data_IF_885299112816
#
_entry.id   IF_885299112816
#
_cell.length_a   1.000
_cell.length_b   1.000
_cell.length_c   1.000
_cell.angle_alpha   90.00
_cell.angle_beta   90.00
_cell.angle_gamma   90.00
#
_symmetry.space_group_name_H-M   'P 1'
#
loop_
_entity.id
_entity.type
_entity.pdbx_description
1 polymer ?
#
# COMPACT_ATOMS: atom_id res chain seq x y z
N UNK A 1 20.51 9.30 -16.37
CA UNK A 1 19.74 9.00 -15.14
C UNK A 1 19.98 7.27 -15.39
N UNK A 2 20.80 6.55 -14.40
CA UNK A 2 21.35 5.32 -14.02
C UNK A 2 20.44 4.54 -13.64
N UNK A 3 20.18 3.45 -15.07
CA UNK A 3 19.15 2.33 -15.15
C UNK A 3 19.12 1.57 -13.85
N UNK A 4 20.27 1.11 -13.19
CA UNK A 4 20.39 0.38 -11.72
C UNK A 4 19.55 1.13 -10.66
N UNK A 5 19.09 2.42 -10.58
CA UNK A 5 17.95 3.26 -9.61
C UNK A 5 16.87 2.61 -10.08
N UNK A 6 16.10 2.49 -11.31
CA UNK A 6 15.01 2.02 -11.81
C UNK A 6 14.47 0.18 -10.60
N UNK A 7 15.60 -0.63 -11.01
CA UNK A 7 15.59 -2.10 -10.06
C UNK A 7 15.40 -1.66 -8.72
N UNK A 8 15.44 -0.55 -7.90
CA UNK A 8 15.62 -0.59 -6.43
C UNK A 8 14.45 -0.51 -6.16
N UNK A 9 13.25 0.48 -6.86
CA UNK A 9 12.13 0.56 -6.43
C UNK A 9 11.07 -1.02 -6.81
N UNK A 10 11.45 -1.41 -8.25
CA UNK A 10 10.86 -2.27 -8.64
C UNK A 10 11.02 -3.50 -8.14
N UNK A 11 12.44 -3.98 -7.48
CA UNK A 11 12.44 -4.74 -6.14
C UNK A 11 12.23 -4.86 -5.13
N UNK A 12 12.35 -3.22 -4.59
CA UNK A 12 11.67 -3.36 -2.95
C UNK A 12 9.87 -3.59 -3.28
N UNK A 13 9.23 -3.10 -4.23
CA UNK A 13 7.65 -3.54 -4.87
C UNK A 13 7.63 -5.02 -4.62
N UNK A 14 8.44 -5.46 -5.11
CA UNK A 14 7.98 -7.02 -5.86
C UNK A 14 8.34 -7.96 -3.97
N UNK A 15 8.83 -7.45 -3.47
CA UNK A 15 9.70 -7.88 -1.88
C UNK A 15 8.34 -7.83 -0.88
N UNK A 16 8.04 -6.13 -0.97
CA UNK A 16 6.58 -5.82 -0.33
C UNK A 16 5.36 -6.47 -0.48
N UNK A 17 5.04 -6.67 -1.95
CA UNK A 17 4.23 -7.54 -2.60
C UNK A 17 3.76 -8.79 -2.09
N UNK A 18 4.89 -9.59 -1.99
CA UNK A 18 4.71 -10.97 -1.86
C UNK A 18 4.92 -11.50 0.10
N UNK A 19 5.31 -10.16 0.98
CA UNK A 19 4.73 -10.00 1.93
C UNK A 19 3.32 -9.66 2.57
N UNK A 20 2.84 -8.58 1.57
CA UNK A 20 1.43 -8.59 2.22
C UNK A 20 0.47 -9.35 1.34
N UNK A 21 1.12 -10.36 0.49
CA UNK A 21 0.49 -11.73 -0.08
C UNK A 21 0.19 -13.04 0.82
N UNK A 22 1.59 -12.65 1.99
CA UNK A 22 1.10 -13.79 2.97
C UNK A 22 0.87 -13.04 4.11
N UNK A 23 0.49 -12.10 4.34
CA UNK A 23 0.41 -11.36 5.39
C UNK A 23 -1.75 -11.62 5.49
N UNK A 24 -1.78 -11.96 4.08
CA UNK A 24 -3.04 -12.09 4.05
C UNK A 24 -3.37 -13.53 4.23
N UNK A 25 -2.77 -14.24 4.59
CA UNK A 25 -2.96 -15.61 4.84
C UNK A 25 -2.28 -16.03 6.32
N UNK A 26 -2.41 -14.68 7.08
CA UNK A 26 -1.42 -14.74 8.21
C UNK A 26 -2.52 -15.40 9.33
N UNK A 27 -2.66 -16.03 9.56
CA UNK A 27 -3.90 -16.51 10.96
C UNK A 27 -3.13 -17.11 12.06
N UNK A 28 -1.99 -17.43 12.27
CA UNK A 28 -1.21 -18.01 12.82
C UNK A 28 -0.14 -16.69 13.97
N UNK A 29 -0.15 -16.64 15.27
CA UNK A 29 0.78 -15.77 15.51
C UNK A 29 2.58 -15.76 15.16
N UNK A 30 2.72 -16.91 14.86
CA UNK A 30 4.53 -17.10 14.76
C UNK A 30 4.57 -16.37 13.01
N UNK A 31 3.48 -16.80 12.45
CA UNK A 31 3.59 -16.48 11.11
C UNK A 31 3.36 -14.78 10.58
N UNK A 32 2.20 -14.19 11.48
CA UNK A 32 2.13 -12.84 11.59
C UNK A 32 3.25 -12.45 12.20
N UNK A 33 3.90 -12.49 13.26
CA UNK A 33 5.38 -12.02 13.93
C UNK A 33 6.43 -12.22 12.93
N UNK A 34 6.70 -12.83 12.12
CA UNK A 34 8.08 -13.18 10.89
C UNK A 34 7.31 -12.25 10.17
N UNK A 35 6.20 -11.88 9.54
CA UNK A 35 6.00 -11.09 8.54
C UNK A 35 6.08 -9.93 9.36
N UNK A 36 5.56 -8.98 10.15
CA UNK A 36 5.79 -7.78 10.95
C UNK A 36 7.27 -7.58 11.26
N UNK A 37 7.77 -8.60 11.67
CA UNK A 37 9.53 -8.44 11.86
C UNK A 37 10.34 -8.55 10.54
N UNK A 38 9.42 -8.82 9.15
CA UNK A 38 10.42 -8.67 7.94
C UNK A 38 9.99 -7.14 7.86
N UNK A 39 9.26 -6.94 8.24
CA UNK A 39 8.88 -5.66 7.25
C UNK A 39 9.72 -4.21 8.34
N UNK A 40 9.36 -5.09 9.38
CA UNK A 40 10.56 -3.97 10.49
C UNK A 40 12.08 -3.47 9.96
N UNK A 41 12.10 -4.97 9.95
CA UNK A 41 13.33 -4.76 9.19
C UNK A 41 14.04 -4.39 7.93
N UNK A 42 12.87 -4.31 6.78
CA UNK A 42 12.87 -3.48 5.81
C UNK A 42 13.08 -2.28 6.17
N UNK A 43 12.04 -1.56 7.17
CA UNK A 43 12.34 -0.11 7.28
C UNK A 43 13.45 -0.06 7.81
N UNK A 44 13.90 -0.52 8.73
CA UNK A 44 15.35 -0.17 9.25
C UNK A 44 16.28 -0.43 8.61
N UNK A 45 16.18 -1.37 7.65
CA UNK A 45 17.31 -0.90 6.61
C UNK A 45 17.21 0.18 5.91
N UNK A 46 16.22 0.62 5.31
CA UNK A 46 15.57 1.97 4.80
C UNK A 46 16.19 3.03 5.69
N UNK A 47 15.82 3.27 6.57
CA UNK A 47 16.02 4.21 7.92
C UNK A 47 17.51 4.37 8.30
N UNK A 48 17.95 3.36 7.99
CA UNK A 48 19.88 3.20 8.00
C UNK A 48 20.30 4.35 7.19
N UNK A 49 19.91 3.64 5.58
CA UNK A 49 20.68 4.09 4.31
C UNK A 49 20.05 5.52 4.40
N UNK A 50 19.29 5.80 4.91
CA UNK A 50 18.55 7.35 4.38
C UNK A 50 19.73 8.10 5.38
N UNK A 51 19.53 7.82 6.87
CA UNK A 51 20.51 8.55 8.04
C UNK A 51 22.36 8.99 7.63
N UNK A 52 22.43 7.60 6.66
CA UNK A 52 24.07 7.15 6.27
C UNK A 52 24.18 8.51 4.98
N UNK A 53 23.16 8.86 4.19
CA UNK A 53 23.21 9.72 3.08
C UNK A 53 22.97 11.00 3.01
N UNK A 54 21.87 11.03 4.57
CA UNK A 54 21.71 12.61 5.29
C UNK A 54 22.69 12.87 4.93
N UNK A 55 23.90 12.41 6.15
CA UNK A 55 25.55 13.07 6.54
C UNK A 55 26.07 12.03 6.24
N UNK A 56 26.83 12.37 5.09
CA UNK A 56 27.82 10.78 4.92
C UNK A 56 28.85 10.80 5.76
N UNK A 57 29.19 9.93 6.94
CA UNK A 57 30.16 9.99 8.13
C UNK A 57 30.56 8.93 8.39
N UNK A 58 31.25 8.46 9.27
CA UNK A 58 31.58 7.36 10.61
C UNK A 58 30.41 7.16 11.26
N UNK A 59 30.28 8.42 12.15
CA UNK A 59 29.52 8.63 12.93
C UNK A 59 27.76 7.88 12.13
N UNK A 60 27.49 8.60 11.63
CA UNK A 60 26.16 8.29 10.66
C UNK A 60 26.28 6.95 10.24
N UNK A 61 27.14 5.89 9.86
CA UNK A 61 27.35 4.57 9.36
C UNK A 61 26.91 4.06 11.02
N UNK A 62 27.69 4.44 12.09
CA UNK A 62 27.70 3.78 13.60
C UNK A 62 26.54 4.18 14.06
N UNK A 63 25.59 4.91 13.72
CA UNK A 63 24.15 4.95 14.31
C UNK A 63 23.27 3.96 13.23
N UNK A 64 23.16 4.39 12.03
CA UNK A 64 23.02 3.63 10.64
C UNK A 64 22.78 1.71 11.50
N UNK A 65 24.16 1.19 11.88
CA UNK A 65 24.30 -0.52 12.46
C UNK A 65 23.49 -0.58 13.35
N UNK A 66 23.89 0.89 14.78
CA UNK A 66 22.52 0.49 16.03
C UNK A 66 21.46 0.76 15.27
N UNK A 67 20.42 1.31 14.51
CA UNK A 67 19.11 1.66 14.57
C UNK A 67 18.84 -0.20 13.56
N UNK A 68 19.98 -0.68 12.97
CA UNK A 68 19.52 -2.18 12.73
C UNK A 68 19.81 -3.29 13.46
N UNK A 69 20.67 -3.03 14.43
CA UNK A 69 21.01 -3.98 15.23
C UNK A 69 19.61 -4.08 16.58
N UNK A 70 19.15 -2.51 16.24
CA UNK A 70 18.07 -2.39 17.47
C UNK A 70 16.65 -3.13 17.12
N UNK A 71 16.54 -2.64 15.75
CA UNK A 71 15.42 -3.24 15.02
C UNK A 71 15.76 -4.97 15.15
N UNK A 72 16.62 -5.75 14.96
CA UNK A 72 16.93 -7.32 14.49
C UNK A 72 16.33 -7.27 15.93
N UNK A 73 16.99 -6.82 17.28
CA UNK A 73 16.74 -7.03 18.37
C UNK A 73 15.39 -7.24 18.97
N UNK A 74 14.57 -6.05 18.80
CA UNK A 74 13.52 -5.56 19.00
C UNK A 74 12.37 -6.19 18.43
N UNK A 75 12.97 -6.63 17.22
CA UNK A 75 11.82 -7.56 16.12
C UNK A 75 12.08 -9.13 16.67
N UNK A 76 12.88 -9.57 17.03
CA UNK A 76 12.53 -10.90 17.01
C UNK A 76 12.43 -11.27 18.58
N UNK A 77 12.27 -10.36 19.64
CA UNK A 77 11.06 -10.62 21.11
C UNK A 77 9.45 -10.95 20.29
N UNK A 78 8.99 -10.72 19.97
CA UNK A 78 7.51 -11.02 19.76
C UNK A 78 8.17 -12.07 18.71
N UNK A 79 8.82 -12.31 18.06
CA UNK A 79 8.99 -13.83 17.34
C UNK A 79 9.03 -14.98 18.19
N UNK A 80 10.13 -14.62 19.20
CA UNK A 80 10.67 -15.72 20.01
C UNK A 80 9.31 -16.03 21.10
N UNK A 81 8.97 -14.65 21.56
CA UNK A 81 7.69 -15.07 22.45
C UNK A 81 6.25 -15.79 21.76
N UNK A 82 6.06 -16.00 20.71
CA UNK A 82 5.21 -16.54 20.03
C UNK A 82 5.97 -17.86 19.33
N UNK A 83 7.25 -18.25 19.24
CA UNK A 83 7.54 -19.21 19.30
C UNK A 83 7.58 -20.06 20.53
N UNK A 84 7.79 -19.35 21.92
CA UNK A 84 7.82 -19.99 22.74
C UNK A 84 6.27 -20.57 23.24
N UNK A 85 5.42 -19.50 22.74
CA UNK A 85 4.38 -20.10 23.06
C UNK A 85 3.53 -21.15 22.12
N UNK A 86 3.90 -20.94 21.53
CA UNK A 86 2.82 -22.15 20.42
C UNK A 86 4.04 -23.41 20.15
N UNK A 87 5.30 -23.70 21.05
CA UNK A 87 6.03 -24.88 21.03
C UNK A 87 5.99 -25.38 22.14
N UNK A 88 6.13 -24.27 23.33
CA UNK A 88 6.56 -24.68 24.88
C UNK A 88 5.39 -24.92 25.83
N UNK A 89 4.07 -24.12 25.69
CA UNK A 89 2.86 -23.62 26.22
C UNK A 89 1.66 -24.21 25.77
N UNK A 90 1.22 -24.00 24.74
CA UNK A 90 0.02 -24.63 24.23
C UNK A 90 0.22 -25.21 23.17
N UNK A 91 0.10 -26.70 23.30
CA UNK A 91 -0.03 -28.08 22.43
C UNK A 91 -0.69 -27.78 21.02
N UNK A 92 -1.94 -26.31 21.42
CA UNK A 92 -2.73 -26.29 20.58
C UNK A 92 -2.10 -24.90 19.87
N UNK A 93 -3.02 -25.06 18.42
CA UNK A 93 -2.55 -24.21 16.98
C UNK A 93 -2.96 -22.69 17.66
N UNK A 94 -3.19 -21.94 19.19
CA UNK A 94 -4.41 -21.22 19.43
C UNK A 94 -4.04 -19.56 19.84
N UNK A 95 -2.94 -19.25 19.59
CA UNK A 95 -2.75 -18.29 19.50
C UNK A 95 -3.19 -17.00 18.29
N UNK A 96 -4.16 -16.90 17.83
CA UNK A 96 -5.00 -16.25 17.35
C UNK A 96 -4.67 -14.83 17.32
N UNK A 97 -3.62 -14.00 15.79
CA UNK A 97 -3.24 -12.80 16.18
C UNK A 97 -5.08 -11.63 16.24
N UNK A 98 -4.98 -10.85 17.01
CA UNK A 98 -5.81 -9.42 16.89
C UNK A 98 -5.43 -8.98 15.05
N UNK A 99 -6.36 -9.86 13.88
CA UNK A 99 -6.20 -9.64 12.91
C UNK A 99 -6.35 -8.09 12.58
N UNK A 100 -7.28 -7.40 12.86
CA UNK A 100 -7.31 -5.62 13.05
C UNK A 100 -5.97 -5.14 13.21
N UNK A 101 -5.64 -4.85 14.06
CA UNK A 101 -4.45 -4.63 14.65
C UNK A 101 -3.25 -4.94 14.09
N UNK A 102 -3.19 -6.04 13.27
CA UNK A 102 -1.92 -7.19 13.16
C UNK A 102 -2.17 -5.68 11.20
N UNK A 103 -3.13 -5.73 10.42
CA UNK A 103 -3.64 -5.07 9.59
C UNK A 103 -3.42 -3.97 9.01
N UNK A 104 -3.34 -3.00 10.41
CA UNK A 104 -3.06 -1.36 10.55
C UNK A 104 -1.67 -1.85 10.69
N UNK A 105 -0.95 -2.46 11.80
CA UNK A 105 0.34 -2.52 11.65
C UNK A 105 1.28 -2.55 10.26
N UNK A 106 0.43 -3.94 9.46
CA UNK A 106 0.80 -4.43 8.09
C UNK A 106 1.03 -2.91 7.06
N UNK A 107 -0.46 -1.97 7.23
CA UNK A 107 -0.58 -1.00 6.43
C UNK A 107 0.15 -0.11 6.30
N UNK A 108 0.23 0.76 7.86
CA UNK A 108 1.59 1.56 8.59
C UNK A 108 2.64 0.90 7.93
N UNK A 109 3.27 -0.06 8.40
CA UNK A 109 4.84 -0.15 8.07
C UNK A 109 5.46 -0.56 6.06
N UNK A 110 4.14 -1.06 5.14
CA UNK A 110 3.83 -0.61 3.62
C UNK A 110 4.57 0.25 3.81
N UNK A 111 3.77 1.50 3.91
CA UNK A 111 3.69 2.92 3.73
C UNK A 111 4.76 3.50 3.59
N UNK A 112 5.14 3.15 4.94
CA UNK A 112 6.76 3.89 6.06
C UNK A 112 7.88 3.38 5.28
N UNK A 113 7.67 1.89 4.63
CA UNK A 113 8.63 1.29 3.85
C UNK A 113 8.81 1.90 2.39
N UNK A 114 7.37 2.88 1.55
CA UNK A 114 7.44 2.83 0.12
C UNK A 114 8.39 4.25 0.59
N UNK A 115 7.48 4.88 1.95
CA UNK A 115 8.20 6.27 2.20
C UNK A 115 9.38 6.25 2.06
N UNK A 116 10.50 5.61 2.56
CA UNK A 116 11.90 5.56 2.74
C UNK A 116 12.13 4.82 1.88
N UNK A 117 11.99 3.82 1.40
CA UNK A 117 12.81 3.97 -0.19
C UNK A 117 12.79 4.85 -1.02
N UNK A 118 11.56 6.02 -1.16
CA UNK A 118 11.83 6.92 -1.60
C UNK A 118 12.47 8.10 -1.17
N UNK A 119 12.52 8.12 -0.06
CA UNK A 119 13.74 9.23 0.77
C UNK A 119 14.98 8.74 0.04
N UNK A 120 15.37 7.26 0.41
CA UNK A 120 16.49 6.96 -0.14
C UNK A 120 16.73 7.59 -1.66
N UNK A 121 16.38 7.08 -2.61
CA UNK A 121 16.29 7.68 -3.73
C UNK A 121 16.07 9.24 -3.40
N UNK A 122 15.63 9.95 -3.16
CA UNK A 122 15.39 11.53 -3.42
C UNK A 122 17.09 12.52 -2.31
N UNK A 123 17.24 11.31 -1.63
CA UNK A 123 18.79 11.50 -1.03
C UNK A 123 20.01 11.21 -1.95
N UNK A 124 19.67 10.56 -2.36
CA UNK A 124 20.70 9.88 -3.66
C UNK A 124 20.82 11.05 -5.01
N UNK A 125 19.95 11.47 -5.03
CA UNK A 125 19.20 12.56 -6.67
C UNK A 125 19.56 14.08 -5.79
N UNK A 126 20.02 14.31 -4.33
CA UNK A 126 20.56 15.46 -4.15
C UNK A 126 19.43 16.32 -2.64
N UNK A 127 18.51 15.47 -2.32
CA UNK A 127 18.14 15.94 -1.14
C UNK A 127 19.02 16.29 -0.16
N UNK A 128 18.75 17.43 0.74
CA UNK A 128 20.38 17.77 1.70
C UNK A 128 19.22 17.72 3.08
N UNK A 129 18.16 18.03 3.18
CA UNK A 129 17.76 18.13 4.90
C UNK A 129 16.59 17.69 4.82
N UNK A 130 15.86 17.15 6.25
CA UNK A 130 14.43 16.90 6.27
C UNK A 130 13.55 18.14 6.90
N UNK A 131 12.84 18.51 6.46
CA UNK A 131 11.53 19.31 7.04
C UNK A 131 10.12 18.78 6.58
N UNK A 132 9.02 19.19 7.54
CA UNK A 132 8.01 18.83 7.05
C UNK A 132 7.59 18.97 5.20
N UNK A 133 7.82 19.95 4.69
CA UNK A 133 7.73 20.49 3.33
C UNK A 133 8.93 19.38 2.64
N UNK A 134 9.82 18.82 3.13
CA UNK A 134 10.33 17.55 2.59
C UNK A 134 9.13 15.96 2.77
N UNK A 135 8.72 16.10 3.35
CA UNK A 135 7.74 14.83 3.65
C UNK A 135 6.72 14.98 2.52
N UNK A 136 6.11 16.04 2.70
CA UNK A 136 5.18 16.49 1.33
C UNK A 136 5.87 15.72 -0.35
N UNK A 137 7.17 16.45 -0.16
CA UNK A 137 7.42 16.66 -1.33
C UNK A 137 8.05 14.88 -2.33
N UNK A 138 8.35 14.27 -1.06
CA UNK A 138 8.92 12.51 -1.16
C UNK A 138 7.42 11.83 -1.30
N UNK A 139 6.58 12.41 -0.87
CA UNK A 139 5.20 11.74 -1.05
C UNK A 139 4.83 11.93 -2.46
N UNK A 140 4.60 13.12 -3.27
CA UNK A 140 4.58 13.58 -4.21
C UNK A 140 5.39 12.84 -4.79
N UNK A 141 7.04 12.86 -4.80
CA UNK A 141 7.58 12.68 -5.76
C UNK A 141 7.17 11.53 -6.96
N UNK A 142 8.40 11.81 -7.78
CA UNK A 142 8.35 10.35 -8.58
C UNK A 142 8.85 8.60 -8.42
N UNK A 143 9.29 8.47 -7.49
CA UNK A 143 10.03 7.67 -6.59
C UNK A 143 8.81 7.01 -6.07
N UNK A 144 8.35 7.94 -5.50
CA UNK A 144 7.06 7.10 -4.55
C UNK A 144 6.11 6.59 -5.09
N UNK A 145 5.17 7.20 -6.24
CA UNK A 145 4.53 6.91 -7.67
C UNK A 145 4.90 5.64 -7.92
N UNK A 146 6.04 5.69 -8.58
CA UNK A 146 6.73 4.53 -9.14
C UNK A 146 6.71 3.16 -8.19
N UNK A 147 7.18 3.17 -6.85
CA UNK A 147 6.89 2.57 -6.21
C UNK A 147 5.92 1.95 -5.51
N UNK A 148 5.01 2.88 -5.40
CA UNK A 148 3.69 2.59 -4.83
C UNK A 148 2.81 2.09 -6.37
N UNK A 149 3.15 2.44 -7.51
CA UNK A 149 2.63 1.95 -8.82
C UNK A 149 3.14 0.01 -8.89
N UNK A 150 3.66 -0.02 -8.77
CA UNK A 150 5.17 -1.28 -8.94
C UNK A 150 4.24 -1.97 -7.78
N UNK A 151 3.98 -1.34 -6.66
CA UNK A 151 3.57 -2.53 -5.54
C UNK A 151 2.10 -2.60 -5.57
N UNK A 152 0.91 -2.15 -5.90
CA UNK A 152 -0.40 -1.96 -6.29
C UNK A 152 -0.39 -3.03 -7.32
N UNK A 153 0.26 -3.21 -8.66
CA UNK A 153 0.59 -4.20 -9.93
C UNK A 153 0.66 -5.10 -9.23
N UNK A 154 1.76 -5.51 -8.41
CA UNK A 154 2.53 -6.27 -8.24
C UNK A 154 2.04 -7.41 -6.71
N UNK A 155 1.09 -6.56 -6.06
CA UNK A 155 0.10 -7.16 -5.09
C UNK A 155 -1.02 -7.64 -5.89
N UNK A 156 -1.87 -7.04 -6.93
CA UNK A 156 -2.76 -7.76 -7.41
C UNK A 156 -2.55 -8.80 -8.04
N UNK A 157 -1.62 -8.70 -8.90
CA UNK A 157 -1.38 -9.77 -9.56
C UNK A 157 -1.31 -11.27 -8.83
N UNK A 158 -0.34 -10.86 -7.72
CA UNK A 158 -0.22 -11.50 -6.59
C UNK A 158 -1.71 -12.29 -6.03
N UNK A 159 -3.01 -12.02 -6.31
CA UNK A 159 -3.95 -11.79 -5.49
C UNK A 159 -5.36 -11.99 -6.85
N UNK A 160 -4.27 -12.29 -7.84
CA UNK A 160 -5.62 -12.24 -8.98
C UNK A 160 -6.49 -13.37 -8.60
N UNK A 161 -6.12 -14.26 -8.38
CA UNK A 161 -7.18 -15.71 -8.21
C UNK A 161 -7.67 -15.78 -7.40
N UNK A 162 -7.38 -15.12 -5.79
CA UNK A 162 -8.13 -14.74 -4.63
C UNK A 162 -9.09 -13.70 -5.02
N UNK A 163 -9.20 -12.93 -5.58
CA UNK A 163 -9.85 -11.42 -5.28
C UNK A 163 -10.91 -11.94 -6.54
N UNK A 164 -12.39 -11.40 -5.94
CA UNK A 164 -13.59 -11.70 -6.67
C UNK A 164 -12.98 -10.17 -8.18
N UNK A 165 -13.51 -10.76 -9.11
CA UNK A 165 -13.63 -10.00 -10.21
C UNK A 165 -13.72 -8.05 -10.00
N UNK A 166 -14.30 -7.82 -9.41
CA UNK A 166 -14.95 -6.85 -9.01
C UNK A 166 -14.03 -5.68 -8.15
N UNK A 167 -13.19 -6.40 -7.66
CA UNK A 167 -11.99 -5.91 -6.48
C UNK A 167 -10.70 -5.81 -7.14
N UNK A 168 -10.65 -6.77 -8.47
CA UNK A 168 -9.63 -7.31 -9.48
C UNK A 168 -9.42 -6.07 -10.18
N UNK A 169 -11.09 -5.42 -10.58
CA UNK A 169 -10.97 -4.31 -11.51
C UNK A 169 -11.00 -2.64 -11.00
N UNK A 170 -11.17 -2.79 -9.38
CA UNK A 170 -10.86 -1.64 -8.79
C UNK A 170 -9.19 -1.45 -8.13
N UNK A 171 -8.27 -2.43 -8.32
CA UNK A 171 -7.24 -2.74 -8.11
C UNK A 171 -6.29 -1.81 -8.99
N UNK A 172 -6.81 -2.98 -10.33
CA UNK A 172 -5.80 -2.22 -11.88
C UNK A 172 -6.46 -1.06 -11.69
N UNK A 173 -7.42 -0.25 -12.17
CA UNK A 173 -8.05 1.04 -12.03
C UNK A 173 -7.23 1.78 -10.75
N UNK A 174 -7.03 1.80 -10.03
CA UNK A 174 -6.44 2.18 -8.87
C UNK A 174 -4.64 2.06 -9.39
N UNK A 175 -4.24 1.13 -9.65
CA UNK A 175 -2.92 1.48 -10.34
C UNK A 175 -2.32 2.26 -11.80
N UNK A 176 -3.96 1.92 -12.35
CA UNK A 176 -3.68 3.26 -13.36
C UNK A 176 -3.87 4.59 -12.53
N UNK A 177 -4.80 4.68 -11.67
CA UNK A 177 -5.00 5.91 -11.44
C UNK A 177 -3.36 6.59 -10.66
N UNK A 178 -2.93 5.88 -10.18
CA UNK A 178 -1.41 5.97 -9.50
C UNK A 178 -0.32 6.39 -10.81
N UNK A 179 -0.66 5.34 -11.81
CA UNK A 179 0.22 5.54 -12.82
C UNK A 179 -0.41 6.88 -13.81
N UNK A 180 -0.77 7.88 -13.43
CA UNK A 180 -1.40 9.26 -14.45
C UNK A 180 -1.53 10.01 -13.12
N UNK A 181 -0.64 9.46 -12.10
CA UNK A 181 -0.60 10.70 -10.91
C UNK A 181 0.74 11.88 -11.68
N UNK A 182 0.79 12.92 -11.33
CA UNK A 182 1.52 14.22 -12.67
C UNK A 182 3.19 13.90 -12.32
N UNK A 183 3.31 13.30 -11.50
CA UNK A 183 4.94 13.20 -11.15
C UNK A 183 5.45 12.49 -12.05
N UNK A 184 4.57 11.23 -12.26
CA UNK A 184 4.91 10.04 -13.29
C UNK A 184 4.81 10.32 -14.45
N UNK A 185 3.58 11.00 -14.83
CA UNK A 185 3.06 11.91 -16.32
C UNK A 185 3.77 12.67 -16.60
N UNK A 186 4.28 13.62 -16.00
CA UNK A 186 4.63 14.65 -16.70
C UNK A 186 6.55 13.95 -17.02
N UNK A 187 7.21 13.11 -16.33
CA UNK A 187 8.47 12.53 -16.43
C UNK A 187 8.06 11.67 -18.25
N UNK A 188 6.87 11.13 -18.27
CA UNK A 188 6.87 10.66 -19.67
C UNK A 188 6.40 11.75 -20.83
N UNK A 189 6.54 13.32 -20.93
CA UNK A 189 6.58 14.26 -21.57
C UNK A 189 5.58 14.50 -21.87
N UNK A 190 4.06 14.10 -21.10
CA UNK A 190 3.22 14.68 -21.84
C UNK A 190 2.69 16.15 -21.35
N UNK A 191 1.85 16.67 -21.75
CA UNK A 191 1.75 18.76 -21.27
C UNK A 191 0.52 18.38 -20.49
N UNK A 192 -0.66 18.05 -20.58
CA UNK A 192 -1.38 18.03 -19.63
C UNK A 192 -2.04 16.55 -19.36
N UNK A 193 -2.71 16.11 -17.97
CA UNK A 193 -3.40 14.95 -17.66
C UNK A 193 -4.46 14.66 -17.77
N UNK A 194 -5.47 16.16 -18.16
CA UNK A 194 -7.05 16.30 -18.64
C UNK A 194 -7.51 15.23 -19.55
N UNK A 195 -7.01 15.06 -20.70
CA UNK A 195 -7.84 14.23 -21.57
C UNK A 195 -7.94 12.73 -21.04
N UNK A 196 -6.43 11.99 -20.86
CA UNK A 196 -6.34 10.93 -20.01
C UNK A 196 -7.28 10.55 -18.49
N UNK A 197 -7.08 11.40 -18.56
CA UNK A 197 -7.96 11.29 -16.71
C UNK A 197 -9.51 11.68 -17.48
N UNK A 198 -10.41 12.27 -18.40
CA UNK A 198 -11.33 12.82 -18.16
C UNK A 198 -11.97 11.20 -18.92
N UNK A 199 -11.17 10.42 -20.19
CA UNK A 199 -11.97 9.29 -20.57
C UNK A 199 -11.88 7.99 -19.17
N UNK A 200 -10.84 8.16 -18.46
CA UNK A 200 -11.09 7.48 -17.49
C UNK A 200 -12.30 7.57 -16.93
N UNK A 201 -12.75 8.81 -16.57
CA UNK A 201 -14.16 9.08 -15.81
C UNK A 201 -15.01 8.76 -16.85
N UNK A 202 -14.93 8.98 -17.71
CA UNK A 202 -16.08 8.91 -18.70
C UNK A 202 -16.33 7.25 -18.72
N UNK A 203 -15.48 6.63 -18.80
CA UNK A 203 -15.36 5.46 -18.69
C UNK A 203 -16.17 4.50 -17.59
N UNK A 204 -15.59 4.78 -16.57
CA UNK A 204 -16.32 4.39 -15.35
C UNK A 204 -17.75 5.32 -14.97
N UNK A 205 -17.90 6.19 -15.30
CA UNK A 205 -19.35 6.61 -15.39
C UNK A 205 -20.15 5.86 -16.03
N UNK A 206 -19.48 5.52 -17.53
CA UNK A 206 -20.33 5.11 -18.28
C UNK A 206 -20.50 3.80 -17.83
N UNK A 207 -19.40 2.86 -17.39
CA UNK A 207 -20.15 1.12 -16.63
C UNK A 207 -20.73 1.42 -15.33
N UNK A 208 -21.17 2.99 -14.37
CA UNK A 208 -22.11 2.86 -13.69
C UNK A 208 -23.65 2.99 -14.27
N UNK A 209 -23.33 3.64 -15.92
CA UNK A 209 -24.83 3.81 -15.95
C UNK A 209 -25.65 2.71 -16.26
N UNK A 210 -24.73 1.79 -16.83
CA UNK A 210 -25.24 0.45 -17.50
C UNK A 210 -25.33 -0.67 -16.59
N UNK A 211 -24.83 -0.59 -14.93
CA UNK A 211 -24.96 -1.55 -14.22
C UNK A 211 -25.54 -1.14 -12.77
N UNK A 212 -26.60 -0.61 -13.17
CA UNK A 212 -27.60 -0.04 -12.47
C UNK A 212 -27.98 -1.19 -11.25
N UNK A 213 -28.42 -2.38 -11.51
CA UNK A 213 -28.94 -3.59 -10.92
C UNK A 213 -27.98 -4.25 -9.85
N UNK A 214 -26.84 -3.31 -9.56
CA UNK A 214 -25.61 -4.56 -8.85
C UNK A 214 -26.15 -4.40 -7.93
N UNK A 215 -25.23 -5.52 -7.13
CA UNK A 215 -25.45 -6.38 -5.68
C UNK A 215 -24.36 -4.92 -4.63
N UNK A 216 -24.99 -4.87 -3.56
CA UNK A 216 -24.40 -3.98 -2.66
C UNK A 216 -23.00 -3.84 -2.38
N UNK A 217 -22.19 -4.92 -2.49
CA UNK A 217 -20.49 -5.05 -2.58
C UNK A 217 -20.20 -4.59 -3.97
N UNK A 218 -20.68 -4.85 -4.74
CA UNK A 218 -20.32 -4.17 -6.12
C UNK A 218 -20.21 -2.11 -6.03
N UNK A 219 -21.52 -2.20 -5.71
CA UNK A 219 -21.58 -0.80 -5.44
C UNK A 219 -20.22 0.03 -4.33
N UNK A 220 -19.74 -0.67 -3.44
CA UNK A 220 -19.20 -0.40 -2.59
C UNK A 220 -17.59 -0.17 -3.25
N UNK A 221 -17.51 -1.43 -4.16
CA UNK A 221 -16.66 -1.02 -4.37
C UNK A 221 -16.11 -0.33 -5.69
N UNK A 222 -17.16 0.14 -6.57
CA UNK A 222 -17.36 1.20 -7.39
C UNK A 222 -17.17 2.67 -6.93
N UNK A 223 -17.95 2.63 -5.66
CA UNK A 223 -18.22 4.12 -4.99
C UNK A 223 -16.55 4.01 -4.37
N UNK A 224 -15.85 3.41 -4.27
CA UNK A 224 -14.18 3.27 -3.68
C UNK A 224 -13.39 3.79 -5.03
N UNK A 225 -13.82 3.08 -6.37
CA UNK A 225 -13.06 3.68 -7.00
C UNK A 225 -13.17 4.99 -7.24
N UNK A 226 -14.24 5.91 -7.54
CA UNK A 226 -14.72 7.27 -7.40
C UNK A 226 -14.65 7.87 -6.76
N UNK A 227 -14.33 7.75 -4.99
CA UNK A 227 -13.50 8.16 -4.32
C UNK A 227 -12.61 8.66 -4.31
N UNK A 228 -11.50 7.17 -4.58
CA UNK A 228 -9.77 7.40 -5.01
C UNK A 228 -9.84 8.03 -6.17
N UNK A 229 -10.49 8.13 -7.06
CA UNK A 229 -10.41 9.11 -8.27
C UNK A 229 -10.93 9.97 -8.05
N UNK A 230 -11.89 11.32 -7.70
CA UNK A 230 -11.79 12.36 -7.14
C UNK A 230 -11.01 13.06 -6.43
N UNK A 231 -10.33 12.55 -5.50
CA UNK A 231 -9.34 12.31 -4.53
C UNK A 231 -7.53 12.91 -5.07
N UNK A 232 -7.58 11.70 -6.54
CA UNK A 232 -6.22 11.98 -6.86
C UNK A 232 -6.39 13.04 -8.07
N UNK A 233 -7.47 13.15 -8.82
CA UNK A 233 -7.86 14.19 -9.63
C UNK A 233 -8.42 15.58 -9.29
N UNK A 234 -8.71 15.60 -8.11
CA UNK A 234 -8.82 17.09 -7.66
C UNK A 234 -7.45 17.14 -6.76
N UNK A 235 -6.66 16.31 -5.99
CA UNK A 235 -5.42 16.45 -5.75
C UNK A 235 -4.74 17.07 -6.87
N UNK A 236 -4.72 16.29 -7.78
CA UNK A 236 -3.59 17.20 -9.52
C UNK A 236 -3.99 18.15 -9.79
N UNK A 237 -5.07 18.57 -10.35
CA UNK A 237 -5.75 19.47 -10.91
C UNK A 237 -5.37 20.99 -9.60
N UNK A 238 -5.88 20.39 -8.15
CA UNK A 238 -5.52 22.01 -7.36
C UNK A 238 -3.61 21.70 -7.05
N UNK A 239 -3.43 20.65 -7.59
CA UNK A 239 -1.78 21.33 -8.03
C UNK A 239 -1.36 21.87 -8.74
N UNK A 240 -1.86 21.48 -9.98
CA UNK A 240 -1.16 22.51 -11.42
C UNK A 240 -1.94 23.40 -11.07
N UNK A 241 -2.73 24.06 -10.65
CA UNK A 241 -3.06 25.35 -10.44
C UNK A 241 -2.38 26.05 -9.32
N UNK A 242 -2.17 25.65 -7.97
CA UNK A 242 -1.91 26.44 -6.87
C UNK A 242 -0.44 25.98 -6.89
N UNK A 243 0.43 24.97 -7.57
CA UNK A 243 2.23 24.82 -7.00
C UNK A 243 2.00 23.87 -5.37
N UNK A 244 0.55 23.73 -5.04
CA UNK A 244 0.42 23.06 -3.40
C UNK A 244 0.02 21.86 -3.48
N UNK A 245 1.22 21.32 -3.21
CA UNK A 245 1.51 19.05 -3.16
C UNK A 245 0.61 18.72 -2.10
N UNK A 246 0.11 19.94 -0.68
CA UNK A 246 -0.48 18.57 0.15
C UNK A 246 -1.89 18.19 -0.39
N UNK A 247 -2.44 18.79 -1.11
CA UNK A 247 -4.15 17.82 -1.26
C UNK A 247 -3.70 16.30 -2.28
N UNK A 248 -2.57 16.75 -3.26
CA UNK A 248 -1.90 15.76 -4.05
C UNK A 248 -1.43 14.34 -3.20
N UNK A 249 -0.83 14.86 -1.49
CA UNK A 249 -0.06 14.06 -1.22
C UNK A 249 -1.12 13.12 -0.53
N UNK A 250 -1.89 14.00 0.19
CA UNK A 250 -3.12 13.06 0.92
C UNK A 250 -4.02 12.54 0.17
N UNK A 251 -4.25 12.83 -0.58
CA UNK A 251 -4.93 11.93 -2.01
C UNK A 251 -4.16 10.49 -2.47
N UNK A 252 -2.59 10.95 -2.43
CA UNK A 252 -1.86 9.35 -3.05
C UNK A 252 -2.01 8.45 -1.77
N UNK A 253 -1.76 8.97 -0.20
CA UNK A 253 -1.38 8.33 1.23
C UNK A 253 -3.09 7.52 1.04
N UNK A 254 -4.02 8.38 0.97
CA UNK A 254 -5.37 7.80 1.14
C UNK A 254 -6.01 6.70 0.20
N UNK A 255 -5.63 6.82 -1.30
CA UNK A 255 -5.32 6.03 -2.16
C UNK A 255 -4.66 4.83 -1.97
N UNK A 256 -3.66 4.67 -1.38
CA UNK A 256 -2.50 3.70 -1.05
C UNK A 256 -2.94 2.73 -0.08
N UNK A 257 -3.73 3.66 1.17
CA UNK A 257 -4.14 2.73 2.38
C UNK A 257 -5.65 2.07 1.68
N UNK A 258 -6.48 2.75 0.94
CA UNK A 258 -7.57 1.92 0.89
C UNK A 258 -7.25 0.83 -0.32
N UNK A 259 -5.99 0.54 -0.76
CA UNK A 259 -5.76 -0.39 -1.92
C UNK A 259 -5.55 -1.46 -0.71
N UNK A 260 -4.62 -1.35 0.13
CA UNK A 260 -4.25 -2.15 1.14
C UNK A 260 -4.67 -2.45 1.94
N UNK A 261 -5.86 -1.99 2.61
CA UNK A 261 -7.16 -2.21 2.78
C UNK A 261 -7.96 -3.49 2.36
N UNK A 262 -8.30 -2.62 1.06
CA UNK A 262 -8.90 -4.07 0.19
C UNK A 262 -8.10 -5.21 -0.02
N UNK A 263 -6.89 -5.39 0.06
CA UNK A 263 -6.43 -6.58 -0.43
C UNK A 263 -6.08 -7.00 1.10
N UNK A 264 -6.14 -6.69 2.18
CA UNK A 264 -5.97 -7.42 3.24
C UNK A 264 -7.24 -8.31 4.16
N UNK A 265 -8.33 -7.34 3.70
CA UNK A 265 -9.70 -7.60 4.02
C UNK A 265 -10.83 -8.01 2.83
N UNK A 266 -10.40 -8.44 1.53
CA UNK A 266 -11.08 -8.70 0.71
C UNK A 266 -12.01 -9.53 0.77
N UNK A 267 -11.62 -10.82 1.74
CA UNK A 267 -12.27 -12.18 1.90
C UNK A 267 -13.41 -11.59 3.31
N UNK A 268 -13.12 -11.14 3.98
CA UNK A 268 -14.47 -10.36 4.89
C UNK A 268 -15.78 -9.78 3.92
N UNK A 269 -15.65 -9.33 3.04
CA UNK A 269 -16.27 -8.89 1.94
C UNK A 269 -17.39 -10.47 1.20
N UNK A 270 -16.61 -11.39 1.20
CA UNK A 270 -17.11 -13.09 1.02
C UNK A 270 -18.39 -13.06 1.66
N UNK A 271 -18.12 -12.65 3.53
CA UNK A 271 -19.47 -13.16 3.73
C UNK A 271 -20.73 -12.29 4.25
N UNK A 272 -20.30 -11.09 3.51
CA UNK A 272 -21.66 -10.37 3.68
C UNK A 272 -22.19 -10.40 2.95
N UNK A 273 -22.17 -11.14 1.83
CA UNK A 273 -22.72 -11.53 0.48
C UNK A 273 -23.26 -13.55 1.05
N UNK A 274 -23.15 -13.86 1.73
CA UNK A 274 -23.60 -15.36 2.50
C UNK A 274 -24.31 -15.14 3.24
N UNK A 275 -24.12 -14.05 4.18
CA UNK A 275 -25.49 -13.66 5.50
C UNK A 275 -26.45 -13.19 4.77
N UNK A 276 -26.36 -12.25 3.86
CA UNK A 276 -27.59 -11.45 2.95
C UNK A 276 -28.54 -12.86 2.82
N UNK A 277 -27.95 -13.81 1.87
CA UNK A 277 -28.37 -15.00 0.66
C UNK A 277 -29.17 -15.96 2.24
N UNK A 278 -28.41 -16.23 3.50
CA UNK A 278 -28.98 -16.94 4.17
C UNK A 278 -30.39 -16.71 4.91
N UNK A 279 -30.13 -14.73 5.07
CA UNK A 279 -31.44 -14.21 5.65
C UNK A 279 -32.58 -13.78 4.01
N UNK A 280 -32.39 -13.99 3.36
CA UNK A 280 -33.34 -14.19 2.07
C UNK A 280 -33.91 -15.39 1.76
N UNK A 281 -33.33 -16.77 1.95
CA UNK A 281 -33.93 -17.30 1.64
C UNK A 281 -34.74 -18.61 3.14
N UNK A 282 -34.21 -17.79 4.25
CA UNK A 282 -35.16 -17.75 5.55
C UNK A 282 -36.33 -16.91 5.55
N UNK A 283 -36.74 -16.14 4.26
CA UNK A 283 -37.95 -15.67 4.36
C UNK A 283 -38.65 -16.03 3.52
N UNK A 284 -38.18 -16.64 2.01
CA UNK A 284 -38.98 -17.52 1.16
C UNK A 284 -39.39 -19.17 1.85
N UNK A 285 -39.25 -19.47 2.70
CA UNK A 285 -39.61 -20.72 3.70
C UNK A 285 -40.41 -20.31 4.74
N UNK A 286 -41.16 -18.60 4.74
CA UNK A 286 -41.81 -18.70 5.73
C UNK A 286 -43.56 -17.92 5.37
N UNK A 287 -43.07 -18.06 3.90
CA UNK A 287 -44.05 -17.60 3.54
C UNK A 287 -45.16 -18.90 2.29
#
# INVERSE_FOLDING_TARGET
>A
MNVALWLFPIGTSYVLSRVIRQCVDAQKAIKASFLFFTLILLCALYLGASIYLMKPSFDSLVIAIWINLGALTLGLLPLFRAFIKSYLVEKSESVWVNKNLFNVGVIFLVFFNNFLVSLVLELTTGLKSFTLSTFIQIITSMWFTVTMFFQISFTTVLLREELRKPVLYTALLQALSIALLPPLFKFLGEASILPEFTTIVASVLHIFRNKSETNEGIQFYFNTILLIFILVVTGSVFWEFTANATLLAFSVVLSGTIFLWLALYHREFVYFKRRFDFLTLRRFERS
#
